data_IF_219994886601
#
_entry.id   IF_219994886601
#
_cell.length_a   1.000
_cell.length_b   1.000
_cell.length_c   1.000
_cell.angle_alpha   90.00
_cell.angle_beta   90.00
_cell.angle_gamma   90.00
#
_symmetry.space_group_name_H-M   'P 1'
#
loop_
_entity.id
_entity.type
_entity.pdbx_description
1 polymer ?
#
# COMPACT_ATOMS: atom_id res chain seq x y z
N UNK A 1 -11.99 -7.74 3.10
CA UNK A 1 -13.17 -6.13 2.73
C UNK A 1 -11.47 -5.54 1.36
N UNK A 2 -12.82 -4.12 0.38
CA UNK A 2 -11.87 -4.14 -0.55
C UNK A 2 -12.60 -2.76 -0.67
N UNK A 3 -12.65 -1.64 -1.75
CA UNK A 3 -12.92 -0.19 -1.55
C UNK A 3 -14.21 -0.47 -2.38
N UNK A 4 -14.98 0.20 -1.98
CA UNK A 4 -16.16 0.30 -2.77
C UNK A 4 -16.04 0.71 -4.75
N UNK A 5 -16.83 0.45 -6.02
CA UNK A 5 -16.67 0.80 -6.85
C UNK A 5 -16.43 2.04 -6.92
N UNK A 6 -16.97 2.98 -6.70
CA UNK A 6 -16.57 4.99 -6.30
C UNK A 6 -15.42 4.89 -6.13
N UNK A 7 -14.92 4.49 -4.60
CA UNK A 7 -13.55 4.87 -4.20
C UNK A 7 -12.31 4.22 -5.01
N UNK A 8 -12.47 2.93 -5.60
CA UNK A 8 -11.68 2.11 -6.39
C UNK A 8 -11.28 3.26 -7.70
N UNK A 9 -12.68 3.31 -8.29
CA UNK A 9 -12.79 4.34 -9.73
C UNK A 9 -12.05 5.92 -9.31
N UNK A 10 -12.14 6.52 -7.84
CA UNK A 10 -11.68 7.91 -7.49
C UNK A 10 -9.92 7.50 -7.42
N UNK A 11 -9.41 6.35 -6.92
CA UNK A 11 -8.32 5.94 -6.69
C UNK A 11 -7.19 5.97 -7.67
N UNK A 12 -7.70 5.35 -9.02
CA UNK A 12 -7.18 5.19 -10.28
C UNK A 12 -7.13 6.66 -11.01
N UNK A 13 -8.18 7.45 -10.74
CA UNK A 13 -8.16 8.59 -11.39
C UNK A 13 -7.21 9.81 -10.75
N UNK A 14 -6.88 9.09 -9.27
CA UNK A 14 -5.78 10.01 -9.00
C UNK A 14 -4.82 9.77 -8.59
N UNK A 15 -4.33 8.57 -8.83
CA UNK A 15 -3.15 7.43 -8.96
C UNK A 15 -2.28 7.58 -9.82
N UNK A 16 -3.28 7.74 -11.47
CA UNK A 16 -2.57 7.30 -12.27
C UNK A 16 -1.90 8.60 -13.21
N UNK A 17 -2.79 9.75 -13.06
CA UNK A 17 -1.95 10.81 -13.62
C UNK A 17 -1.04 11.48 -12.50
N UNK A 18 -0.95 11.09 -11.04
CA UNK A 18 0.42 11.11 -10.40
C UNK A 18 1.86 10.11 -10.46
N UNK A 19 1.55 9.20 -11.62
CA UNK A 19 2.30 7.93 -11.86
C UNK A 19 2.68 9.07 -13.16
N UNK A 20 2.41 9.48 -14.04
CA UNK A 20 2.55 9.85 -15.25
C UNK A 20 3.62 11.05 -14.94
N UNK A 21 2.87 12.13 -14.41
CA UNK A 21 3.86 13.42 -13.20
C UNK A 21 5.59 12.65 -13.36
N UNK A 22 5.48 12.00 -12.04
CA UNK A 22 6.19 11.35 -11.79
C UNK A 22 7.38 10.90 -13.04
N UNK A 23 6.99 9.93 -13.95
CA UNK A 23 7.73 9.64 -14.81
C UNK A 23 8.05 10.72 -15.53
N UNK A 24 7.48 11.73 -16.35
CA UNK A 24 7.89 12.76 -16.97
C UNK A 24 8.78 13.65 -15.96
N UNK A 25 8.71 13.49 -14.85
CA UNK A 25 9.73 14.29 -13.93
C UNK A 25 11.29 13.38 -13.72
N UNK A 26 11.29 12.45 -13.48
CA UNK A 26 12.03 11.28 -12.72
C UNK A 26 12.85 10.75 -14.03
N UNK A 27 11.84 10.65 -15.07
CA UNK A 27 12.38 9.97 -16.44
C UNK A 27 13.05 8.81 -16.40
N UNK A 28 11.99 7.77 -15.60
CA UNK A 28 11.83 6.28 -15.32
C UNK A 28 12.18 5.44 -16.72
N UNK A 29 11.07 5.93 -17.66
CA UNK A 29 10.84 5.50 -18.88
C UNK A 29 10.45 6.39 -19.86
N UNK A 30 11.06 5.52 -20.98
CA UNK A 30 10.81 6.67 -22.39
C UNK A 30 9.74 6.46 -22.87
N UNK A 31 8.67 7.07 -22.34
CA UNK A 31 7.24 7.08 -22.67
C UNK A 31 6.19 6.60 -21.47
N UNK A 32 4.90 6.29 -21.84
CA UNK A 32 3.85 5.86 -20.96
C UNK A 32 4.20 4.29 -20.57
N UNK A 33 4.07 4.14 -19.11
CA UNK A 33 4.32 2.38 -18.29
C UNK A 33 3.59 1.55 -18.94
N UNK A 34 3.67 0.68 -19.32
CA UNK A 34 3.08 -0.82 -19.92
C UNK A 34 3.03 -1.75 -19.20
N UNK A 35 3.80 -1.75 -17.84
CA UNK A 35 3.75 -3.68 -17.27
C UNK A 35 3.59 -2.79 -15.98
N UNK A 36 2.92 -3.60 -15.06
CA UNK A 36 3.11 -3.52 -13.20
C UNK A 36 4.57 -3.33 -12.83
N UNK A 37 5.35 -3.51 -13.35
CA UNK A 37 6.90 -3.23 -12.76
C UNK A 37 7.17 -2.04 -13.62
N UNK A 38 7.16 -1.67 -15.08
CA UNK A 38 6.90 -0.18 -15.26
C UNK A 38 6.43 0.67 -14.04
N UNK A 39 5.25 0.82 -13.67
CA UNK A 39 4.24 1.63 -12.88
C UNK A 39 4.92 1.36 -11.60
N UNK A 40 5.54 0.27 -11.13
CA UNK A 40 6.21 -0.05 -9.93
C UNK A 40 7.80 0.88 -9.48
N UNK A 41 8.16 0.72 -11.02
CA UNK A 41 9.87 1.51 -10.84
C UNK A 41 9.53 3.20 -10.83
N UNK A 42 8.35 3.53 -11.34
CA UNK A 42 7.77 4.92 -10.99
C UNK A 42 7.32 5.30 -9.63
N UNK A 43 6.91 4.48 -9.24
CA UNK A 43 5.83 4.44 -7.94
C UNK A 43 7.10 4.37 -6.90
N UNK A 44 8.41 3.88 -7.15
CA UNK A 44 9.87 3.16 -6.33
C UNK A 44 10.18 5.21 -6.22
N UNK A 45 9.97 5.59 -7.41
CA UNK A 45 10.96 7.44 -7.86
C UNK A 45 10.07 8.02 -6.74
N UNK A 46 8.78 7.79 -6.64
CA UNK A 46 7.85 9.16 -5.91
C UNK A 46 8.08 8.82 -4.54
N UNK A 47 7.69 7.50 -3.87
CA UNK A 47 8.13 6.96 -2.80
C UNK A 47 9.94 7.25 -2.00
N UNK A 48 10.77 7.39 -2.43
CA UNK A 48 11.72 8.09 -2.74
C UNK A 48 11.89 9.45 -2.15
N UNK A 49 10.94 10.48 -2.60
CA UNK A 49 10.51 11.56 -2.60
C UNK A 49 9.31 12.25 -2.59
N UNK A 50 8.55 11.86 -1.46
CA UNK A 50 7.07 12.20 -1.45
C UNK A 50 6.61 13.73 -2.11
N UNK A 51 7.52 14.49 -1.44
CA UNK A 51 7.87 16.12 -1.68
C UNK A 51 7.38 16.58 -3.49
N UNK A 52 7.15 15.20 -4.08
CA UNK A 52 6.71 15.42 -5.41
C UNK A 52 5.37 15.50 -5.34
N UNK A 53 5.17 15.08 -4.56
CA UNK A 53 3.42 14.91 -4.42
C UNK A 53 2.71 16.77 -4.45
N UNK A 54 3.49 17.65 -3.28
CA UNK A 54 3.46 19.09 -3.80
C UNK A 54 3.70 19.84 -4.91
N UNK A 55 4.92 19.42 -5.46
CA UNK A 55 4.65 19.67 -6.77
C UNK A 55 4.05 19.55 -8.01
N UNK A 56 3.43 18.26 -7.82
CA UNK A 56 2.33 17.81 -9.06
C UNK A 56 0.51 18.88 -8.53
N UNK A 57 0.57 18.54 -6.75
CA UNK A 57 -0.49 19.05 -6.75
C UNK A 57 -0.68 20.81 -7.32
N UNK A 58 0.11 21.30 -6.93
CA UNK A 58 0.60 22.78 -7.01
C UNK A 58 -0.02 23.18 -9.16
N UNK A 59 0.10 22.10 -9.65
CA UNK A 59 0.00 22.57 -10.77
C UNK A 59 -1.32 21.54 -11.75
N UNK A 60 -1.73 20.48 -10.73
CA UNK A 60 -2.70 19.40 -11.35
C UNK A 60 -4.53 20.14 -11.32
N UNK A 61 -4.43 21.13 -10.94
CA UNK A 61 -5.86 21.67 -10.64
C UNK A 61 -6.78 21.27 -10.49
N UNK A 62 -6.48 19.92 -9.24
CA UNK A 62 -7.35 19.32 -8.47
C UNK A 62 -8.25 20.38 -7.70
N UNK A 63 -9.98 19.90 -7.35
CA UNK A 63 -10.62 19.97 -6.35
C UNK A 63 -10.01 19.90 -5.03
N UNK A 64 -10.21 20.58 -4.19
CA UNK A 64 -9.97 20.89 -2.66
C UNK A 64 -9.86 19.69 -2.18
N UNK A 65 -10.95 18.54 -2.16
CA UNK A 65 -11.15 17.45 -1.25
C UNK A 65 -9.94 16.30 -2.10
N UNK A 66 -10.47 16.55 -3.31
CA UNK A 66 -8.82 15.26 -4.03
C UNK A 66 -7.82 15.53 -4.45
N UNK A 67 -7.50 16.99 -4.08
CA UNK A 67 -6.25 17.00 -3.59
C UNK A 67 -5.44 16.81 -2.31
N UNK A 68 -6.91 16.84 -1.37
CA UNK A 68 -6.44 16.36 0.67
C UNK A 68 -6.30 15.06 0.11
N UNK A 69 -6.68 14.26 -0.55
CA UNK A 69 -6.79 12.60 -0.80
C UNK A 69 -5.23 12.44 -1.44
N UNK A 70 -4.55 13.06 -1.95
CA UNK A 70 -3.27 13.11 -2.80
C UNK A 70 -2.72 13.50 -1.90
N UNK A 71 -2.21 14.70 -1.24
CA UNK A 71 -1.40 15.22 -0.16
C UNK A 71 -1.51 14.08 1.08
N UNK A 72 -2.50 13.27 1.71
CA UNK A 72 -2.27 12.61 2.21
C UNK A 72 -1.33 11.46 2.39
N UNK A 73 -1.24 11.00 1.16
CA UNK A 73 -0.13 9.81 0.34
C UNK A 73 1.32 9.95 0.83
N UNK A 74 1.54 11.54 1.12
CA UNK A 74 3.16 11.79 1.91
C UNK A 74 3.21 10.83 3.14
N UNK A 75 1.78 10.83 3.58
CA UNK A 75 2.44 9.72 4.36
C UNK A 75 2.74 8.33 4.33
N UNK A 76 3.17 7.79 3.38
CA UNK A 76 3.32 6.06 2.88
C UNK A 76 4.34 5.94 3.54
N UNK A 77 4.02 4.41 3.62
CA UNK A 77 4.98 3.65 4.78
C UNK A 77 5.42 2.63 3.58
N UNK A 78 6.12 2.74 2.23
CA UNK A 78 7.70 1.73 1.97
C UNK A 78 7.85 0.67 2.80
N UNK A 79 7.81 -0.72 1.72
CA UNK A 79 8.78 -1.61 2.87
C UNK A 79 8.54 -2.91 2.31
N UNK A 80 8.61 -3.91 3.19
CA UNK A 80 8.66 -5.02 3.39
C UNK A 80 7.76 -5.41 4.57
N UNK A 81 6.32 -6.05 4.34
CA UNK A 81 5.59 -6.57 5.30
C UNK A 81 5.03 -7.92 5.46
N UNK A 82 4.76 -8.92 6.57
CA UNK A 82 4.17 -10.14 6.47
C UNK A 82 2.85 -9.81 6.68
N UNK A 83 1.79 -10.49 5.80
CA UNK A 83 0.55 -10.61 6.22
C UNK A 83 0.80 -11.79 6.84
N UNK A 84 0.07 -11.55 7.93
CA UNK A 84 -0.01 -12.49 9.42
C UNK A 84 -1.36 -12.92 8.92
N UNK A 85 -2.76 -12.90 8.80
CA UNK A 85 -3.55 -12.94 8.52
C UNK A 85 -4.60 -12.50 8.09
N UNK A 86 -6.16 -12.83 7.77
CA UNK A 86 -7.11 -12.37 6.98
C UNK A 86 -7.73 -12.12 7.77
N UNK A 87 -8.89 -10.72 8.18
CA UNK A 87 -9.89 -10.65 8.97
C UNK A 87 -10.72 -9.97 8.42
N UNK A 88 -12.36 -10.08 8.78
CA UNK A 88 -13.09 -9.30 8.04
C UNK A 88 -13.55 -8.17 7.50
N UNK A 89 -12.08 -6.99 8.31
CA UNK A 89 -12.43 -5.73 7.85
C UNK A 89 -10.99 -5.60 6.80
N UNK A 90 -10.50 -6.46 6.71
CA UNK A 90 -8.69 -6.56 5.81
C UNK A 90 -8.10 -7.32 6.04
N UNK A 91 -6.80 -7.25 5.99
CA UNK A 91 -5.51 -7.95 6.18
C UNK A 91 -4.91 -7.35 7.08
N UNK A 92 -4.08 -8.39 8.45
CA UNK A 92 -3.13 -7.44 9.30
C UNK A 92 -1.42 -7.72 8.33
N UNK A 93 -1.08 -6.51 8.40
CA UNK A 93 0.27 -6.55 7.75
C UNK A 93 1.01 -5.80 8.84
N UNK A 94 2.35 -6.82 9.31
CA UNK A 94 3.56 -6.43 10.24
C UNK A 94 4.23 -6.15 9.10
N UNK A 95 5.01 -4.69 9.60
CA UNK A 95 5.97 -4.28 9.19
C UNK A 95 7.32 -5.23 9.29
N UNK A 96 8.18 -5.51 8.86
CA UNK A 96 9.20 -6.55 8.79
C UNK A 96 10.01 -5.87 9.45
N UNK A 97 10.19 -4.75 9.61
CA UNK A 97 11.79 -3.44 9.71
C UNK A 97 10.74 -2.57 11.20
N UNK A 98 10.43 -2.90 12.92
CA UNK A 98 10.14 -2.44 13.98
C UNK A 98 8.65 -3.01 14.29
N UNK A 99 8.23 -4.03 13.38
CA UNK A 99 6.92 -4.91 13.66
C UNK A 99 5.69 -4.17 14.02
N UNK A 100 5.47 -2.68 13.71
CA UNK A 100 4.31 -1.97 13.56
C UNK A 100 3.32 -3.22 12.89
N UNK A 101 2.01 -2.95 13.23
CA UNK A 101 0.75 -3.65 13.02
C UNK A 101 -0.07 -3.09 11.97
N UNK A 102 -0.63 -2.72 10.90
CA UNK A 102 -1.47 -2.21 10.05
C UNK A 102 -2.89 -3.36 9.80
N UNK A 103 -4.15 -2.89 9.74
CA UNK A 103 -4.80 -3.78 8.95
C UNK A 103 -5.07 -2.75 7.72
N UNK A 104 -5.05 -3.61 6.51
CA UNK A 104 -4.70 -3.18 5.36
C UNK A 104 -5.95 -3.87 4.71
N UNK A 105 -6.85 -2.87 3.55
CA UNK A 105 -8.13 -3.29 2.73
C UNK A 105 -7.11 -3.44 1.54
N UNK A 106 -7.84 -4.42 0.47
CA UNK A 106 -7.41 -4.54 -0.44
C UNK A 106 -7.95 -2.99 -1.70
N UNK A 107 -7.19 -3.21 -2.60
CA UNK A 107 -8.10 -2.61 -3.67
C UNK A 107 -9.14 -2.61 -4.44
N UNK A 108 -9.22 -3.69 -5.37
CA UNK A 108 -10.68 -4.18 -6.31
C UNK A 108 -10.55 -5.69 -5.72
N UNK A 109 -9.45 -6.61 -5.43
CA UNK A 109 -9.90 -8.25 -4.63
C UNK A 109 -8.96 -7.69 -3.48
N UNK A 110 -9.46 -8.61 -2.53
CA UNK A 110 -9.18 -8.59 -1.07
C UNK A 110 -7.75 -9.96 -1.23
N UNK A 111 -7.26 -9.39 -0.33
CA UNK A 111 -5.48 -10.08 0.18
C UNK A 111 -6.05 -11.67 0.57
N UNK A 112 -6.81 -12.02 0.59
CA UNK A 112 -7.31 -13.53 0.51
C UNK A 112 -7.24 -14.13 -0.60
N UNK A 113 -8.09 -12.89 -1.20
CA UNK A 113 -8.50 -13.73 -3.17
C UNK A 113 -7.33 -13.48 -4.12
N UNK A 114 -6.54 -11.83 -3.85
CA UNK A 114 -5.15 -12.21 -4.34
C UNK A 114 -3.91 -13.25 -3.92
N UNK A 115 -3.92 -13.71 -2.54
CA UNK A 115 -2.71 -15.00 -2.14
C UNK A 115 -3.13 -15.99 -2.44
N UNK A 116 -4.58 -16.34 -3.32
CA UNK A 116 -4.83 -17.91 -3.79
C UNK A 116 -4.36 -18.78 -3.25
N UNK A 117 -5.04 -19.10 -1.81
CA UNK A 117 -4.77 -20.10 -0.79
C UNK A 117 -3.34 -20.10 -0.51
N UNK A 118 -2.19 -19.27 -0.45
CA UNK A 118 -1.19 -18.81 0.03
C UNK A 118 -1.03 -19.51 1.23
N UNK A 119 -0.06 -20.15 1.56
CA UNK A 119 0.10 -19.96 3.03
C UNK A 119 0.09 -19.03 4.03
N UNK A 120 -0.15 -18.61 5.24
CA UNK A 120 0.50 -17.47 5.50
C UNK A 120 1.40 -18.28 6.86
N UNK A 121 2.26 -17.08 7.60
CA UNK A 121 2.36 -15.85 6.81
C UNK A 121 3.15 -15.46 5.62
N UNK A 122 2.66 -14.61 4.66
CA UNK A 122 3.34 -13.91 3.33
C UNK A 122 3.98 -13.24 3.14
N UNK A 123 5.25 -13.05 2.73
CA UNK A 123 5.74 -11.44 2.90
C UNK A 123 5.78 -10.85 1.60
N UNK A 124 5.37 -9.38 1.50
CA UNK A 124 5.39 -8.68 0.55
C UNK A 124 5.80 -7.65 0.53
N UNK A 125 6.05 -7.14 -0.40
CA UNK A 125 6.92 -5.64 -1.10
C UNK A 125 6.28 -4.76 -1.34
N UNK A 126 5.55 -3.49 -0.93
CA UNK A 126 4.57 -2.86 -1.80
C UNK A 126 4.68 -1.43 -0.50
N UNK A 127 3.81 -0.37 -0.67
CA UNK A 127 3.67 1.07 0.12
C UNK A 127 2.33 0.96 0.97
N UNK A 128 2.26 1.16 1.90
CA UNK A 128 0.92 1.69 2.32
C UNK A 128 0.89 3.03 2.20
N UNK A 129 -0.55 3.52 1.52
CA UNK A 129 -0.85 4.69 2.06
C UNK A 129 -2.67 5.08 2.15
N UNK A 130 -2.66 5.93 2.94
CA UNK A 130 -4.23 6.49 3.74
C UNK A 130 -5.34 6.48 2.33
N UNK A 131 -6.58 5.98 2.47
CA UNK A 131 -7.36 6.17 1.52
C UNK A 131 -8.61 6.17 2.04
N UNK A 132 -9.47 7.49 2.12
CA UNK A 132 -10.50 7.60 2.55
C UNK A 132 -11.04 6.89 4.18
N UNK A 133 -10.13 7.12 5.54
CA UNK A 133 -9.95 6.68 6.34
C UNK A 133 -9.73 5.26 6.54
N UNK A 134 -8.67 4.46 5.83
CA UNK A 134 -8.62 3.05 5.42
C UNK A 134 -7.06 2.87 5.07
N UNK A 135 -6.58 1.82 5.26
CA UNK A 135 -5.13 1.82 4.71
C UNK A 135 -5.17 0.73 3.79
N UNK A 136 -4.32 1.67 2.75
CA UNK A 136 -4.41 0.81 1.37
C UNK A 136 -3.13 0.43 0.79
N UNK A 137 -2.82 -0.03 -0.22
CA UNK A 137 -1.64 -0.50 -0.91
C UNK A 137 -1.42 0.29 -1.94
N UNK A 138 -0.67 0.91 -3.04
CA UNK A 138 -0.24 1.81 -4.20
C UNK A 138 -0.56 0.60 -5.14
N UNK A 139 -1.44 -0.65 -4.79
CA UNK A 139 -1.81 -1.45 -5.75
C UNK A 139 -0.32 -2.31 -6.66
N UNK A 140 0.88 -2.06 -6.06
CA UNK A 140 2.19 -2.12 -6.67
C UNK A 140 2.48 -3.28 -5.58
N UNK A 141 2.61 -4.81 -6.02
CA UNK A 141 3.07 -5.69 -4.76
C UNK A 141 3.94 -7.02 -5.34
N UNK A 142 4.89 -6.37 -4.96
CA UNK A 142 6.01 -7.93 -5.22
C UNK A 142 5.87 -8.72 -3.64
N UNK A 143 5.67 -9.97 -4.56
CA UNK A 143 4.76 -11.36 -3.62
C UNK A 143 6.53 -12.25 -3.34
N UNK A 144 6.68 -12.32 -2.02
CA UNK A 144 7.95 -13.49 -2.07
C UNK A 144 7.59 -14.86 -1.80
N UNK A 145 8.32 -15.60 -2.15
CA UNK A 145 8.30 -16.89 -2.53
C UNK A 145 9.02 -17.42 -1.16
N UNK A 146 9.22 -16.79 -0.37
CA UNK A 146 10.14 -17.37 1.11
C UNK A 146 8.49 -18.20 2.15
N UNK A 147 8.88 -19.36 2.36
CA UNK A 147 8.00 -19.88 3.54
C UNK A 147 8.66 -19.97 4.89
N UNK A 148 7.67 -19.52 5.53
CA UNK A 148 8.03 -19.38 6.96
C UNK A 148 8.03 -20.49 7.96
N UNK A 149 8.80 -21.32 8.79
CA UNK A 149 8.83 -22.29 10.13
C UNK A 149 7.73 -21.51 10.84
N UNK A 150 7.22 -23.07 11.98
CA UNK A 150 6.68 -22.63 13.10
C UNK A 150 6.98 -21.74 13.85
N UNK A 151 7.93 -21.32 14.63
CA UNK A 151 8.41 -20.27 15.04
C UNK A 151 8.16 -19.06 14.71
N UNK A 152 8.90 -18.71 13.95
CA UNK A 152 8.58 -17.59 12.99
C UNK A 152 6.84 -17.00 12.80
N UNK A 153 6.21 -17.86 12.63
CA UNK A 153 4.81 -17.91 12.62
C UNK A 153 3.80 -17.24 14.01
N UNK A 154 4.50 -18.29 15.13
CA UNK A 154 4.14 -18.09 16.49
C UNK A 154 4.82 -16.75 16.55
N UNK A 155 6.18 -16.09 16.58
CA UNK A 155 6.73 -14.83 16.89
C UNK A 155 5.20 -13.65 16.15
N UNK A 156 5.07 -13.32 14.89
CA UNK A 156 4.29 -12.87 14.04
C UNK A 156 2.79 -12.99 14.75
N UNK A 157 2.40 -13.77 15.03
CA UNK A 157 1.41 -14.16 15.91
C UNK A 157 1.27 -13.09 16.99
N UNK A 158 2.22 -13.61 18.13
CA UNK A 158 2.55 -12.71 19.00
C UNK A 158 2.45 -11.45 19.22
N UNK A 159 3.64 -11.12 17.88
CA UNK A 159 3.30 -9.53 17.60
C UNK A 159 2.11 -8.84 17.55
N UNK A 160 1.19 -9.76 16.67
CA UNK A 160 -0.11 -9.11 15.87
C UNK A 160 -1.09 -8.69 17.53
N UNK A 161 -1.41 -10.23 18.58
CA UNK A 161 -1.84 -10.07 19.98
C UNK A 161 -1.77 -9.27 20.23
N UNK A 162 -0.62 -8.50 20.43
CA UNK A 162 0.25 -7.65 21.60
C UNK A 162 -0.21 -6.19 20.56
N UNK A 163 -0.54 -5.82 19.64
CA UNK A 163 -0.99 -4.81 19.05
C UNK A 163 -2.10 -4.64 19.70
N UNK A 164 -2.85 -5.77 19.11
CA UNK A 164 -4.68 -5.77 19.32
C UNK A 164 -4.88 -5.30 20.60
N UNK A 165 -3.94 -5.89 21.55
CA UNK A 165 -4.35 -5.65 23.13
C UNK A 165 -3.94 -4.40 23.46
N UNK A 166 -2.73 -3.75 23.12
CA UNK A 166 -2.19 -2.37 23.46
C UNK A 166 -2.85 -1.43 22.70
N UNK A 167 -4.01 -2.09 21.81
CA UNK A 167 -4.54 -0.74 20.93
C UNK A 167 -3.20 -0.16 19.42
N UNK A 168 -2.43 -0.99 19.35
CA UNK A 168 -1.44 -0.40 18.46
C UNK A 168 -1.77 -0.82 17.18
N UNK A 169 -2.83 -1.46 16.95
CA UNK A 169 -2.96 -2.11 15.53
C UNK A 169 -3.81 -0.15 15.17
N UNK A 170 -2.73 -0.17 13.99
CA UNK A 170 -2.93 0.85 13.02
C UNK A 170 -4.25 0.62 11.63
N UNK A 171 -5.40 1.50 12.36
CA UNK A 171 -6.88 1.28 10.79
C UNK A 171 -6.31 2.67 10.11
N UNK A 172 -5.79 3.46 10.59
CA UNK A 172 -5.49 4.68 9.73
C UNK A 172 -3.58 5.21 9.93
N UNK A 173 -3.03 5.99 8.69
CA UNK A 173 -2.12 6.26 8.49
C UNK A 173 -1.78 7.97 7.94
#
# INVERSE_FOLDING_TARGET
MVLEPQDLKLFFELWLPLLDYVNGKCKVLEGAAKTIRDMKSIADCLWARPQMIDEYLAQAGLPEERAELVAAWKRCIPGRFFIERHLKKGSVFIHAEGGAVYLVSGLQSSWEEMLDGRPLPAMVNTTLIPFRGRIVTDGLIALSRVRFGRNYREELRGIYMNAKKSGELHLII
#
